data_IF_358402061635
#
_entry.id   IF_358402061635
#
_cell.length_a   1.000
_cell.length_b   1.000
_cell.length_c   1.000
_cell.angle_alpha   90.00
_cell.angle_beta   90.00
_cell.angle_gamma   90.00
#
_symmetry.space_group_name_H-M   'P 1'
#
loop_
_entity.id
_entity.type
_entity.pdbx_description
1 polymer ?
#
# COMPACT_ATOMS: atom_id res chain seq x y z
N UNK A 1 -26.49 7.60 18.59
CA UNK A 1 -25.86 7.64 16.89
C UNK A 1 -25.52 6.09 16.79
N UNK A 2 -25.57 5.30 15.91
CA UNK A 2 -25.46 4.24 15.23
C UNK A 2 -23.76 4.44 14.87
N UNK A 3 -22.97 2.86 15.37
CA UNK A 3 -21.78 2.54 14.96
C UNK A 3 -20.99 2.41 13.84
N UNK A 4 -20.07 2.81 13.32
CA UNK A 4 -19.20 1.78 11.87
C UNK A 4 -18.63 1.15 12.40
N UNK A 5 -18.27 -0.33 11.71
CA UNK A 5 -17.65 -1.60 12.02
C UNK A 5 -16.05 -1.32 11.34
N UNK A 6 -15.96 0.10 11.10
CA UNK A 6 -14.38 0.45 10.61
C UNK A 6 -14.69 0.66 9.13
N UNK A 7 -13.32 0.77 8.33
CA UNK A 7 -13.43 0.32 6.96
C UNK A 7 -13.45 -0.95 6.50
N UNK A 8 -14.20 -1.25 5.40
CA UNK A 8 -14.28 -2.46 4.78
C UNK A 8 -13.59 -3.12 3.75
N UNK A 9 -13.91 -1.76 3.00
CA UNK A 9 -12.42 -2.36 1.52
C UNK A 9 -12.31 -0.87 1.09
N UNK A 10 -11.07 -0.91 0.42
CA UNK A 10 -11.18 0.30 -0.57
C UNK A 10 -10.87 0.29 -2.03
N UNK A 11 -11.05 1.09 -2.60
CA UNK A 11 -11.57 1.09 -4.20
C UNK A 11 -10.85 2.02 -4.81
N UNK A 12 -9.64 1.02 -6.06
CA UNK A 12 -8.63 1.38 -6.35
C UNK A 12 -8.96 1.08 -7.97
N UNK A 13 -8.29 2.09 -8.14
CA UNK A 13 -8.59 2.39 -10.09
C UNK A 13 -7.14 1.55 -10.36
N UNK A 14 -7.26 0.60 -11.44
CA UNK A 14 -5.90 0.41 -12.11
C UNK A 14 -5.79 0.18 -13.29
N UNK A 15 -4.98 0.09 -14.56
CA UNK A 15 -4.98 -0.09 -16.56
C UNK A 15 -5.53 -1.31 -16.51
N UNK A 16 -5.01 -2.40 -15.89
CA UNK A 16 -5.85 -3.71 -16.22
C UNK A 16 -5.37 -4.36 -14.88
N UNK A 17 -6.86 -5.60 -14.68
CA UNK A 17 -7.06 -6.10 -13.66
C UNK A 17 -5.96 -7.17 -13.53
N UNK A 18 -5.35 -7.60 -14.63
CA UNK A 18 -4.59 -9.20 -14.34
C UNK A 18 -3.23 -8.69 -14.22
N UNK A 19 -2.74 -7.33 -14.53
CA UNK A 19 -1.22 -7.05 -14.42
C UNK A 19 -0.99 -6.19 -12.86
N UNK A 20 -2.39 -5.84 -12.73
CA UNK A 20 -2.45 -5.45 -11.10
C UNK A 20 -2.38 -6.53 -10.09
N UNK A 21 -3.37 -7.44 -10.31
CA UNK A 21 -3.14 -9.11 -9.55
C UNK A 21 -2.04 -9.58 -9.44
N UNK A 22 -1.13 -9.32 -10.44
CA UNK A 22 0.25 -10.33 -10.33
C UNK A 22 0.85 -9.24 -9.83
N UNK A 23 1.02 -7.54 -9.73
CA UNK A 23 1.62 -6.78 -8.77
C UNK A 23 1.52 -7.35 -7.76
N UNK A 24 -0.05 -6.55 -6.72
CA UNK A 24 -0.48 -6.83 -5.77
C UNK A 24 0.21 -7.92 -4.80
N UNK A 25 0.00 -9.33 -5.45
CA UNK A 25 0.53 -10.66 -5.03
C UNK A 25 1.71 -10.65 -4.78
N UNK A 26 3.20 -9.80 -6.05
CA UNK A 26 4.35 -10.44 -5.62
C UNK A 26 5.08 -9.03 -4.76
N UNK A 27 4.64 -8.14 -4.51
CA UNK A 27 4.81 -6.94 -4.01
C UNK A 27 5.00 -6.85 -2.50
N UNK A 28 3.04 -6.59 -2.61
CA UNK A 28 2.22 -6.31 -1.37
C UNK A 28 1.86 -7.93 -0.49
N UNK A 29 2.14 -8.99 -1.19
CA UNK A 29 1.41 -10.07 -0.46
C UNK A 29 -0.18 -10.19 -0.53
N UNK A 30 -0.64 -9.48 -1.48
CA UNK A 30 -2.32 -9.73 -1.39
C UNK A 30 -2.27 -10.90 -2.10
N UNK A 31 -4.09 -11.39 -2.30
CA UNK A 31 -4.44 -12.51 -2.61
C UNK A 31 -5.96 -12.04 -3.17
N UNK A 32 -6.36 -12.53 -4.13
CA UNK A 32 -7.70 -12.64 -4.61
C UNK A 32 -8.63 -13.41 -3.59
N UNK A 33 -9.79 -13.10 -3.35
CA UNK A 33 -10.59 -13.29 -2.22
C UNK A 33 -11.26 -14.05 -3.61
N UNK A 34 -11.50 -15.37 -3.72
CA UNK A 34 -12.46 -16.06 -4.74
C UNK A 34 -13.90 -15.91 -4.62
N UNK A 35 -14.48 -15.90 -2.92
CA UNK A 35 -15.71 -15.80 -2.77
C UNK A 35 -16.11 -14.28 -3.33
N UNK A 36 -15.66 -13.93 -3.52
CA UNK A 36 -16.24 -12.32 -4.19
C UNK A 36 -15.65 -12.10 -5.21
N UNK A 37 -15.09 -13.36 -6.84
CA UNK A 37 -15.03 -12.65 -7.83
C UNK A 37 -15.58 -13.26 -8.69
N UNK A 38 -16.91 -13.12 -8.10
CA UNK A 38 -18.22 -13.18 -8.77
C UNK A 38 -18.99 -11.71 -9.25
N UNK A 39 -18.27 -11.08 -8.70
CA UNK A 39 -18.82 -9.41 -8.97
C UNK A 39 -17.69 -8.71 -10.11
N UNK A 40 -16.68 -8.93 -10.07
CA UNK A 40 -16.08 -8.89 -11.38
C UNK A 40 -16.70 -9.83 -12.99
N UNK A 41 -18.40 -9.01 -12.81
CA UNK A 41 -19.06 -9.93 -14.25
C UNK A 41 -18.61 -9.51 -15.49
N UNK A 42 -17.78 -8.09 -15.44
CA UNK A 42 -17.58 -7.09 -16.80
C UNK A 42 -16.11 -7.21 -17.06
N UNK A 43 -15.36 -8.25 -16.27
CA UNK A 43 -13.96 -8.76 -16.58
C UNK A 43 -13.63 -7.18 -16.06
N UNK A 44 -13.92 -6.47 -15.65
CA UNK A 44 -13.60 -4.48 -15.17
C UNK A 44 -13.52 -4.39 -13.93
N UNK A 45 -13.70 -5.20 -12.73
CA UNK A 45 -14.10 -5.16 -11.75
C UNK A 45 -15.57 -5.22 -11.13
N UNK A 46 -16.00 -4.31 -9.57
CA UNK A 46 -14.45 -5.26 -8.72
C UNK A 46 -14.25 -6.33 -8.37
N UNK A 47 -12.54 -6.64 -8.45
CA UNK A 47 -12.07 -7.79 -8.05
C UNK A 47 -11.50 -7.46 -6.84
N UNK A 48 -11.74 -8.53 -5.83
CA UNK A 48 -11.49 -7.73 -4.26
C UNK A 48 -10.20 -8.73 -4.14
N UNK A 49 -8.79 -7.93 -3.20
CA UNK A 49 -8.25 -8.88 -2.90
C UNK A 49 -7.98 -8.11 -1.24
N UNK A 50 -6.72 -9.26 -0.40
CA UNK A 50 -6.93 -9.38 0.88
C UNK A 50 -5.16 -9.67 0.69
N UNK A 51 -4.92 -8.89 1.97
CA UNK A 51 -3.72 -8.93 3.09
C UNK A 51 -3.40 -10.43 2.99
N UNK A 52 -1.79 -10.52 3.48
CA UNK A 52 -1.90 -11.73 4.35
C UNK A 52 -2.52 -12.08 5.89
N UNK A 53 -2.48 -10.96 6.15
CA UNK A 53 -2.90 -10.85 7.57
C UNK A 53 -4.74 -10.40 7.73
N UNK A 54 -5.00 -10.72 6.55
CA UNK A 54 -6.99 -10.54 6.54
C UNK A 54 -7.07 -9.48 7.43
N UNK A 55 -6.44 -8.05 7.19
CA UNK A 55 -6.83 -7.03 7.62
C UNK A 55 -7.03 -6.03 6.89
N UNK A 56 -6.74 -5.88 5.55
CA UNK A 56 -7.13 -4.94 4.52
C UNK A 56 -7.43 -5.85 3.27
N UNK A 57 -8.39 -5.24 2.71
CA UNK A 57 -9.36 -4.85 1.32
C UNK A 57 -8.93 -4.31 0.67
N UNK A 58 -8.85 -4.56 -1.05
CA UNK A 58 -8.95 -3.76 -1.56
C UNK A 58 -9.88 -4.28 -2.73
N UNK A 59 -10.73 -2.91 -3.64
CA UNK A 59 -11.75 -3.67 -4.52
C UNK A 59 -10.86 -2.88 -5.57
N UNK A 60 -10.61 -3.70 -6.97
CA UNK A 60 -9.66 -2.77 -7.89
C UNK A 60 -11.00 -3.02 -9.17
N UNK A 61 -10.47 -1.53 -9.60
CA UNK A 61 -11.78 -1.55 -10.57
C UNK A 61 -10.77 -1.13 -12.24
N UNK A 62 -10.70 -1.63 -13.53
CA UNK A 62 -10.47 -0.97 -14.96
C UNK A 62 -10.76 0.66 -14.54
N UNK A 63 -9.93 1.47 -14.51
CA UNK A 63 -10.35 3.40 -14.49
C UNK A 63 -9.08 3.92 -14.80
N UNK A 64 -9.04 5.52 -14.73
CA UNK A 64 -8.34 6.02 -15.33
C UNK A 64 -7.82 7.00 -13.92
N UNK A 65 -8.61 7.63 -13.21
CA UNK A 65 -8.34 8.15 -12.37
C UNK A 65 -7.37 7.77 -10.72
N UNK A 66 -6.47 8.22 -10.73
CA UNK A 66 -5.39 7.39 -9.88
C UNK A 66 -5.91 8.16 -8.04
N UNK A 67 -5.84 7.01 -7.61
CA UNK A 67 -5.77 7.77 -5.98
C UNK A 67 -4.73 8.29 -5.58
N UNK A 68 -4.27 9.28 -4.65
CA UNK A 68 -3.68 9.44 -3.61
C UNK A 68 -3.32 8.38 -2.85
N UNK A 69 -3.58 7.04 -2.81
CA UNK A 69 -3.08 5.98 -2.56
C UNK A 69 -3.16 5.35 -0.70
N UNK A 70 -3.25 4.64 -0.26
CA UNK A 70 -3.24 4.25 1.36
C UNK A 70 -1.91 3.96 1.93
N UNK A 71 -2.77 4.65 2.93
CA UNK A 71 -1.32 4.53 4.06
C UNK A 71 -1.52 3.38 4.87
N UNK A 72 -0.45 1.95 4.45
CA UNK A 72 -0.96 0.76 5.19
C UNK A 72 0.31 0.83 6.80
N UNK A 73 -0.30 0.59 7.52
CA UNK A 73 0.45 0.40 9.02
C UNK A 73 1.26 -0.36 8.85
N UNK A 74 2.81 -0.37 9.64
CA UNK A 74 3.96 -1.26 9.94
C UNK A 74 4.21 -1.30 11.22
N UNK A 75 4.78 -2.40 11.71
CA UNK A 75 5.64 -2.57 13.24
C UNK A 75 6.65 -1.76 12.45
N UNK A 76 7.96 -1.24 13.28
CA UNK A 76 9.30 -1.02 13.08
C UNK A 76 9.62 -1.75 12.72
N UNK A 77 9.87 -2.78 13.44
CA UNK A 77 10.30 -4.02 12.41
C UNK A 77 10.32 -4.49 11.02
N UNK A 78 8.78 -4.95 11.05
CA UNK A 78 8.09 -4.71 9.61
C UNK A 78 8.37 -3.80 8.81
N UNK A 79 8.66 -2.27 9.13
CA UNK A 79 8.91 -1.17 7.61
C UNK A 79 9.97 -1.64 7.49
N UNK A 80 11.42 -1.96 8.47
CA UNK A 80 12.54 -2.04 7.70
C UNK A 80 12.45 -3.17 7.01
N UNK A 81 11.90 -4.68 7.42
CA UNK A 81 11.25 -5.64 6.53
C UNK A 81 10.85 -5.24 5.30
N UNK A 82 9.68 -3.87 5.18
CA UNK A 82 9.29 -3.84 3.59
C UNK A 82 10.45 -3.06 3.26
N UNK A 83 11.28 -2.07 3.56
CA UNK A 83 12.51 -1.21 2.85
C UNK A 83 13.64 -2.52 2.17
N UNK A 84 14.10 -3.41 2.64
CA UNK A 84 15.09 -4.58 2.05
C UNK A 84 14.07 -5.20 0.88
N UNK A 85 12.89 -5.83 1.34
CA UNK A 85 11.42 -6.06 0.36
C UNK A 85 11.87 -5.43 -0.74
N UNK A 86 11.30 -4.31 -0.58
CA UNK A 86 11.06 -3.52 -2.31
C UNK A 86 12.44 -3.07 -2.56
N UNK A 87 13.75 -3.18 -2.44
CA UNK A 87 14.80 -2.95 -2.99
C UNK A 87 15.02 -4.35 -2.91
N UNK A 88 14.67 -5.62 -3.16
CA UNK A 88 14.99 -6.61 -3.36
C UNK A 88 14.50 -7.10 -5.06
N UNK A 89 12.91 -6.30 -4.91
CA UNK A 89 12.20 -6.33 -6.04
C UNK A 89 11.94 -5.19 -6.90
N UNK A 90 13.15 -4.57 -6.49
CA UNK A 90 13.05 -3.16 -7.70
C UNK A 90 12.29 -1.88 -7.37
N UNK A 91 11.77 -2.07 -6.49
CA UNK A 91 10.53 -1.04 -6.20
C UNK A 91 10.83 0.47 -6.03
N UNK A 92 11.16 1.40 -6.63
CA UNK A 92 11.19 2.68 -6.68
C UNK A 92 10.69 3.31 -5.08
N UNK A 93 11.16 3.77 -4.06
CA UNK A 93 10.60 4.10 -2.69
C UNK A 93 11.23 5.16 -2.51
N UNK A 94 10.40 6.05 -1.79
CA UNK A 94 11.18 7.59 -0.95
C UNK A 94 10.95 7.19 0.08
N UNK A 95 12.41 7.08 0.96
CA UNK A 95 11.79 7.12 3.03
C UNK A 95 11.85 8.57 3.16
N UNK A 96 11.12 8.53 4.13
CA UNK A 96 10.79 9.93 4.83
C UNK A 96 10.46 9.60 6.21
N UNK A 97 11.40 10.97 6.83
CA UNK A 97 11.20 10.64 8.46
C UNK A 97 9.98 11.81 8.67
N UNK A 98 9.17 12.14 9.41
CA UNK A 98 7.81 12.71 9.55
C UNK A 98 8.37 13.31 11.20
N UNK A 99 9.45 12.83 11.98
CA UNK A 99 9.78 13.61 13.34
C UNK A 99 8.92 13.02 14.30
N UNK A 100 7.53 12.09 14.19
CA UNK A 100 7.38 11.33 14.76
C UNK A 100 6.89 9.73 14.71
N UNK A 101 6.85 9.95 13.09
CA UNK A 101 6.80 8.13 12.50
C UNK A 101 7.57 8.50 11.32
N UNK A 102 7.88 7.33 10.62
CA UNK A 102 8.00 7.14 9.19
C UNK A 102 7.70 6.67 8.37
N UNK A 103 7.54 7.17 7.00
CA UNK A 103 6.91 6.76 5.74
C UNK A 103 7.83 6.25 4.70
N UNK A 104 7.36 5.31 4.25
CA UNK A 104 7.94 4.90 2.72
C UNK A 104 6.75 4.95 1.71
N UNK A 105 7.25 5.70 0.54
CA UNK A 105 6.43 6.03 -0.35
C UNK A 105 6.63 5.19 -1.68
N UNK A 106 5.51 4.97 -2.36
CA UNK A 106 6.04 4.01 -3.39
C UNK A 106 4.68 3.88 -4.29
N UNK A 107 5.05 4.02 -5.44
CA UNK A 107 3.78 3.42 -6.72
C UNK A 107 3.36 1.99 -7.03
N UNK A 108 2.14 1.84 -7.38
CA UNK A 108 1.81 0.96 -7.95
C UNK A 108 1.80 0.15 -9.10
N UNK A 109 2.14 -0.54 -10.27
CA UNK A 109 2.20 -0.69 -11.59
C UNK A 109 1.09 0.30 -12.39
N UNK A 110 0.53 0.75 -12.18
CA UNK A 110 -0.93 1.49 -12.33
C UNK A 110 -0.48 3.15 -12.40
N UNK A 111 0.58 3.40 -11.25
CA UNK A 111 1.01 4.51 -10.42
C UNK A 111 -0.02 5.08 -9.25
N UNK A 112 -0.58 4.21 -8.94
CA UNK A 112 -1.19 5.28 -8.00
C UNK A 112 -0.30 4.94 -6.47
N UNK A 113 0.01 6.46 -5.72
CA UNK A 113 0.64 6.31 -4.93
C UNK A 113 0.13 5.79 -3.80
N UNK A 114 0.87 4.74 -3.36
CA UNK A 114 0.86 4.46 -1.39
C UNK A 114 2.18 4.58 -0.28
N UNK A 115 1.68 4.40 0.43
CA UNK A 115 2.86 4.18 1.74
C UNK A 115 2.78 3.29 2.64
N UNK A 116 3.67 3.13 3.27
CA UNK A 116 3.86 2.34 4.50
C UNK A 116 4.70 3.57 5.70
N UNK A 117 3.40 3.56 7.05
CA UNK A 117 3.96 4.06 7.85
C UNK A 117 4.13 2.99 8.87
N UNK A 118 4.72 4.04 9.94
CA UNK A 118 5.64 3.61 10.99
C UNK A 118 5.33 4.53 12.29
N UNK A 119 5.00 4.18 13.33
CA UNK A 119 4.63 4.73 14.81
C UNK A 119 6.26 5.12 15.54
N UNK A 120 6.36 3.56 15.22
CA UNK A 120 7.76 2.93 15.59
C UNK A 120 8.98 3.83 15.49
N UNK A 121 9.12 5.25 15.73
CA UNK A 121 9.83 6.28 15.50
C UNK A 121 11.67 5.87 15.68
N UNK A 122 12.01 5.90 17.08
CA UNK A 122 12.78 5.27 17.72
C UNK A 122 13.47 4.24 17.23
N UNK A 123 12.78 2.93 17.17
CA UNK A 123 12.99 1.82 16.51
C UNK A 123 13.97 2.26 15.03
N UNK A 124 13.57 2.58 14.21
CA UNK A 124 13.37 2.94 13.02
C UNK A 124 14.48 3.52 12.58
N UNK A 125 14.51 4.86 13.54
CA UNK A 125 15.61 5.87 13.58
C UNK A 125 16.98 5.73 13.77
N UNK A 126 17.23 4.08 14.70
CA UNK A 126 18.35 3.78 14.88
C UNK A 126 18.97 3.01 13.62
N UNK A 127 18.26 2.61 12.66
CA UNK A 127 18.73 1.91 11.67
C UNK A 127 19.05 3.41 10.33
N UNK A 128 18.44 4.28 10.50
CA UNK A 128 18.56 5.32 9.40
C UNK A 128 18.63 6.80 10.18
N UNK A 129 20.01 6.79 10.56
CA UNK A 129 19.77 8.19 11.39
C UNK A 129 20.23 9.30 10.59
N UNK A 130 20.70 9.30 9.22
CA UNK A 130 21.06 9.92 8.47
C UNK A 130 19.61 10.68 7.45
N UNK A 131 19.02 10.08 7.75
CA UNK A 131 17.86 10.51 6.76
C UNK A 131 16.87 12.11 8.01
N UNK A 132 16.95 13.03 6.80
CA UNK A 132 16.34 14.20 7.60
C UNK A 132 15.00 14.50 7.24
N UNK A 133 14.49 14.84 8.50
CA UNK A 133 12.78 15.65 8.70
C UNK A 133 12.73 16.08 7.59
N UNK A 134 11.56 15.04 6.45
CA UNK A 134 11.13 16.21 5.23
C UNK A 134 9.87 16.73 5.32
N UNK A 135 9.75 17.59 4.54
CA UNK A 135 8.78 18.19 4.42
C UNK A 135 7.42 17.31 3.46
N UNK A 136 6.03 17.36 3.75
CA UNK A 136 5.08 16.78 2.92
C UNK A 136 4.96 16.47 2.12
N UNK A 137 5.37 17.67 1.29
CA UNK A 137 5.22 17.99 -0.63
C UNK A 137 6.20 16.95 -0.76
N UNK A 138 7.22 16.74 -0.46
CA UNK A 138 8.73 16.29 -0.88
C UNK A 138 7.87 14.65 -1.22
N UNK A 139 7.16 13.97 -0.69
CA UNK A 139 6.44 12.28 -0.74
C UNK A 139 5.51 12.30 -1.38
N UNK A 140 4.69 13.00 -1.78
CA UNK A 140 3.23 13.02 -2.96
C UNK A 140 3.49 12.57 -4.13
N UNK A 141 5.08 13.31 -4.48
CA UNK A 141 5.53 12.88 -5.95
C UNK A 141 5.31 11.45 -7.13
#
# INVERSE_FOLDING_TARGET
MPLLSGVDHCHINVNNLSNAVTWYEKVLGFKVVEELAFWDETGKGPLTLQDRNTTTRLALFEGQVRSKGIAFGATGEQFIAWLAHFKSMDIKTVLADHGVTFSIYFKDESGNSHEITSHDYEHIKMFYPSVEQGSHSAKKS
#
